data_IF_427880859423
#
_entry.id   IF_427880859423
#
_cell.length_a   1.000
_cell.length_b   1.000
_cell.length_c   1.000
_cell.angle_alpha   90.00
_cell.angle_beta   90.00
_cell.angle_gamma   90.00
#
_symmetry.space_group_name_H-M   'P 1'
#
loop_
_entity.id
_entity.type
_entity.pdbx_description
1 polymer ?
#
# COMPACT_ATOMS: atom_id res chain seq x y z
N UNK A 1 0.57 -13.85 5.54
CA UNK A 1 -0.21 -13.52 5.21
C UNK A 1 -0.50 -12.21 4.66
N UNK A 2 -0.81 -11.95 3.27
CA UNK A 2 -0.25 -10.28 3.51
C UNK A 2 -1.89 -10.12 2.85
N UNK A 3 -1.68 -8.72 3.45
CA UNK A 3 -2.97 -7.56 3.07
C UNK A 3 -3.09 -6.45 2.70
N UNK A 4 -3.63 -5.94 1.47
CA UNK A 4 -3.73 -4.44 0.85
C UNK A 4 -4.54 -3.96 1.78
N UNK A 5 -4.30 -2.92 1.97
CA UNK A 5 -5.24 -1.63 2.18
C UNK A 5 -4.93 -0.55 1.87
N UNK A 6 -5.70 0.46 1.68
CA UNK A 6 -5.41 1.98 1.06
C UNK A 6 -5.98 2.71 2.37
N UNK A 7 -4.83 3.40 2.93
CA UNK A 7 -5.08 4.20 4.14
C UNK A 7 -4.47 5.67 3.97
N UNK A 8 -5.14 6.66 3.92
CA UNK A 8 -5.04 8.18 3.81
C UNK A 8 -4.52 8.02 2.36
N UNK A 9 -5.66 7.01 1.48
CA UNK A 9 -4.90 7.14 -0.24
C UNK A 9 -3.48 6.96 -0.78
N UNK A 10 -2.55 6.48 0.41
CA UNK A 10 -1.44 5.27 -0.04
C UNK A 10 -2.02 3.93 -0.02
N UNK A 11 -1.04 3.51 -1.05
CA UNK A 11 -1.43 1.65 -0.75
C UNK A 11 -0.15 1.24 0.07
N UNK A 12 -0.80 0.42 0.82
CA UNK A 12 -0.06 -0.51 2.04
C UNK A 12 -0.49 -1.91 2.37
N UNK A 13 0.60 -3.02 2.06
CA UNK A 13 0.74 -4.08 2.29
C UNK A 13 1.12 -4.13 4.12
N UNK A 14 0.34 -5.19 4.48
CA UNK A 14 0.22 -5.56 5.81
C UNK A 14 1.03 -7.04 5.49
N UNK A 15 1.96 -7.22 6.08
CA UNK A 15 2.30 -8.69 6.03
C UNK A 15 2.64 -9.22 7.72
N UNK A 16 1.77 -10.39 7.50
CA UNK A 16 1.82 -11.27 8.90
C UNK A 16 2.95 -11.50 9.12
N UNK A 17 3.65 -11.51 10.24
CA UNK A 17 4.97 -12.38 10.76
C UNK A 17 4.72 -13.48 11.50
N UNK A 18 4.87 -14.15 11.55
CA UNK A 18 5.50 -15.76 12.68
C UNK A 18 5.45 -14.35 13.88
N UNK A 19 5.64 -14.73 15.10
CA UNK A 19 5.76 -14.24 16.22
C UNK A 19 7.50 -14.57 16.42
N UNK A 20 8.29 -13.64 16.85
CA UNK A 20 9.76 -13.81 17.16
C UNK A 20 9.95 -14.21 18.06
N UNK A 21 9.23 -15.59 18.49
CA UNK A 21 10.09 -16.43 20.51
C UNK A 21 11.26 -17.48 19.68
N UNK A 22 11.54 -17.24 21.01
CA UNK A 22 13.14 -18.09 21.09
C UNK A 22 12.36 -19.82 21.07
N UNK A 23 12.77 -20.41 20.35
CA UNK A 23 12.67 -21.57 19.97
C UNK A 23 13.75 -22.16 19.71
N UNK A 24 13.79 -23.84 19.85
CA UNK A 24 14.92 -24.66 19.68
C UNK A 24 14.74 -25.58 18.77
N UNK A 25 13.22 -25.81 18.27
CA UNK A 25 12.91 -26.26 16.91
C UNK A 25 13.53 -25.53 15.48
N UNK A 26 14.32 -26.21 14.69
CA UNK A 26 14.79 -25.88 13.41
C UNK A 26 13.67 -24.98 11.93
N UNK A 27 12.79 -25.47 12.76
CA UNK A 27 11.38 -24.92 11.51
C UNK A 27 11.19 -23.98 11.89
N UNK A 28 10.88 -23.46 13.15
CA UNK A 28 10.76 -22.15 13.47
C UNK A 28 12.21 -21.13 13.77
N UNK A 29 12.91 -21.79 13.46
CA UNK A 29 14.65 -20.74 13.65
C UNK A 29 14.50 -20.23 12.16
N UNK A 30 14.17 -21.47 11.24
CA UNK A 30 13.90 -20.67 9.51
C UNK A 30 12.86 -19.56 9.42
N UNK A 31 11.68 -20.11 10.04
CA UNK A 31 10.42 -18.99 10.07
C UNK A 31 11.09 -17.42 11.00
N UNK A 32 12.09 -17.32 11.64
CA UNK A 32 12.53 -16.31 12.39
C UNK A 32 13.66 -15.72 11.10
N UNK A 33 14.49 -16.16 10.33
CA UNK A 33 15.24 -15.91 9.66
C UNK A 33 14.23 -15.13 8.43
N UNK A 34 13.38 -15.37 8.03
CA UNK A 34 12.21 -15.01 7.13
C UNK A 34 11.27 -13.63 7.48
N UNK A 35 11.10 -13.71 9.10
CA UNK A 35 10.48 -12.63 9.81
C UNK A 35 11.94 -11.10 9.61
N UNK A 36 13.10 -12.20 9.97
CA UNK A 36 13.80 -10.90 10.26
C UNK A 36 14.48 -10.18 9.33
N UNK A 37 14.09 -10.73 7.40
CA UNK A 37 14.03 -10.81 6.62
C UNK A 37 12.94 -9.43 6.21
N UNK A 38 12.09 -10.17 6.57
CA UNK A 38 11.11 -9.29 6.18
C UNK A 38 11.04 -7.71 7.07
N UNK A 39 11.05 -7.88 8.45
CA UNK A 39 11.59 -6.62 9.09
C UNK A 39 12.80 -5.46 8.50
N UNK A 40 13.69 -5.99 7.89
CA UNK A 40 14.68 -5.41 7.54
C UNK A 40 14.11 -4.65 6.11
N UNK A 41 13.30 -5.34 5.33
CA UNK A 41 12.85 -4.67 4.28
C UNK A 41 11.39 -4.17 4.12
N UNK A 42 10.95 -3.85 5.45
CA UNK A 42 9.87 -3.22 5.70
C UNK A 42 9.99 -1.63 6.18
N UNK A 43 8.84 -0.82 5.21
CA UNK A 43 9.22 0.65 5.46
C UNK A 43 8.64 1.03 6.76
N UNK A 44 8.03 -0.26 7.69
CA UNK A 44 7.55 0.75 8.77
C UNK A 44 6.61 -1.10 9.42
N UNK A 45 7.91 -1.08 10.72
CA UNK A 45 7.11 -1.95 11.62
C UNK A 45 6.04 -2.20 12.68
N UNK A 46 5.52 -2.98 13.11
CA UNK A 46 4.57 -2.74 13.71
C UNK A 46 4.75 -4.13 15.00
N UNK A 47 5.20 -3.52 16.04
CA UNK A 47 5.07 -4.50 17.39
C UNK A 47 4.16 -4.45 18.08
N UNK A 48 3.61 -5.58 18.40
CA UNK A 48 2.43 -5.78 19.23
C UNK A 48 2.69 -6.70 20.29
N UNK A 49 2.35 -5.81 21.52
CA UNK A 49 2.11 -6.67 22.54
C UNK A 49 0.42 -6.78 23.67
N UNK A 50 0.75 -7.71 23.68
CA UNK A 50 -0.46 -7.98 24.75
C UNK A 50 -0.52 -8.01 26.45
N UNK A 51 0.81 -7.77 26.58
CA UNK A 51 1.06 -7.30 28.25
C UNK A 51 1.40 -6.40 28.34
N UNK A 52 0.93 -5.22 29.37
CA UNK A 52 1.77 -4.14 29.33
C UNK A 52 3.27 -4.02 30.00
N UNK A 53 3.46 -5.59 30.90
CA UNK A 53 4.38 -5.63 30.74
C UNK A 53 6.09 -6.20 29.90
N UNK A 54 5.34 -6.53 29.24
CA UNK A 54 6.14 -7.11 27.93
C UNK A 54 6.91 -5.83 26.96
N UNK A 55 5.77 -4.82 27.37
CA UNK A 55 6.12 -3.28 26.47
C UNK A 55 7.20 -3.44 26.74
N UNK A 56 8.17 -2.96 25.11
CA UNK A 56 9.17 -2.75 24.80
C UNK A 56 9.21 -1.63 24.01
N UNK A 57 10.13 -0.42 23.91
CA UNK A 57 9.83 0.48 23.16
C UNK A 57 11.07 0.85 22.04
N UNK A 58 10.94 1.06 20.58
CA UNK A 58 11.53 1.15 19.98
C UNK A 58 11.73 2.45 19.42
N UNK A 59 12.29 2.96 18.60
CA UNK A 59 12.35 4.33 17.68
C UNK A 59 12.55 4.00 16.54
N UNK A 60 12.36 2.88 16.07
CA UNK A 60 11.93 2.65 14.33
C UNK A 60 11.32 2.03 14.35
N UNK A 61 10.09 1.66 15.09
CA UNK A 61 8.89 0.73 15.11
C UNK A 61 7.98 1.66 15.86
N UNK A 62 6.42 1.06 15.74
CA UNK A 62 5.28 1.54 16.13
C UNK A 62 5.19 0.50 17.21
N UNK A 63 5.19 1.10 18.51
CA UNK A 63 4.78 -0.18 19.58
C UNK A 63 3.34 -0.03 19.59
N UNK A 64 2.36 -1.39 19.95
CA UNK A 64 1.01 -0.92 19.99
C UNK A 64 1.05 -2.15 21.15
N UNK A 65 -0.07 -1.96 22.05
CA UNK A 65 -0.63 -2.48 23.14
C UNK A 65 -2.10 -3.05 22.92
N UNK A 66 -2.23 -4.21 22.62
CA UNK A 66 -3.45 -4.56 22.22
C UNK A 66 -4.00 -5.30 23.69
N UNK A 67 -5.48 -5.31 23.59
CA UNK A 67 -6.45 -5.28 25.02
C UNK A 67 -6.59 -4.96 25.58
N UNK A 68 -6.26 -3.35 25.31
CA UNK A 68 -6.28 -2.11 25.88
C UNK A 68 -7.65 -1.89 27.40
N UNK A 69 -8.50 -2.87 26.91
CA UNK A 69 -9.79 -2.99 27.55
C UNK A 69 -9.76 -3.69 29.18
N UNK A 70 -8.64 -4.95 28.84
CA UNK A 70 -8.28 -5.15 30.04
C UNK A 70 -7.09 -4.78 31.34
N UNK A 71 -6.89 -3.94 30.59
CA UNK A 71 -5.53 -2.66 31.12
C UNK A 71 -6.04 -1.63 31.95
N UNK A 72 -7.04 -1.35 32.17
CA UNK A 72 -7.24 -0.37 32.64
C UNK A 72 -6.68 0.98 33.23
N UNK A 73 -5.77 2.29 32.65
CA UNK A 73 -4.83 3.29 33.37
C UNK A 73 -3.25 2.93 32.95
N UNK A 74 -3.57 1.99 32.02
CA UNK A 74 -1.93 1.84 31.29
C UNK A 74 -1.24 2.93 30.30
N UNK A 75 -0.87 3.19 30.89
CA UNK A 75 -0.38 4.47 29.17
C UNK A 75 1.30 4.65 29.77
N UNK A 76 1.90 4.43 28.71
CA UNK A 76 3.38 4.38 27.98
C UNK A 76 3.45 5.59 27.11
N UNK A 77 3.92 6.76 27.50
CA UNK A 77 4.45 7.36 26.05
C UNK A 77 5.25 6.59 24.77
N UNK A 78 4.69 7.12 23.26
CA UNK A 78 5.15 6.54 22.56
C UNK A 78 4.51 5.01 22.04
N UNK A 79 3.59 4.07 23.14
CA UNK A 79 2.55 3.50 22.99
C UNK A 79 1.24 3.41 22.80
N UNK A 80 1.44 2.89 21.47
CA UNK A 80 -0.49 3.03 20.93
C UNK A 80 -1.46 1.61 21.93
N UNK A 81 -2.06 2.03 22.70
CA UNK A 81 -3.19 1.28 23.27
C UNK A 81 -4.54 1.22 22.31
N UNK A 82 -4.50 -0.37 21.82
CA UNK A 82 -5.87 -0.65 20.56
C UNK A 82 -6.96 -1.92 22.23
N UNK A 83 -7.84 -2.33 21.08
CA UNK A 83 -8.47 -3.47 21.68
C UNK A 83 -8.81 -3.69 20.19
N UNK A 84 -8.67 -4.79 19.95
CA UNK A 84 -9.29 -5.55 18.70
C UNK A 84 -10.92 -6.17 19.39
N UNK A 85 -11.14 -5.98 20.20
CA UNK A 85 -12.16 -6.89 20.26
C UNK A 85 -13.37 -5.60 20.51
N UNK A 86 -13.20 -4.41 21.03
CA UNK A 86 -14.23 -3.64 20.70
C UNK A 86 -13.76 -2.67 19.97
N UNK A 87 -13.18 -2.47 19.07
CA UNK A 87 -12.51 -0.95 18.06
C UNK A 87 -11.56 -0.44 18.92
N UNK A 88 -11.74 -0.22 20.00
CA UNK A 88 -10.78 0.83 20.82
C UNK A 88 -9.48 1.56 20.33
N UNK A 89 -9.22 2.71 19.87
CA UNK A 89 -7.72 2.97 19.66
C UNK A 89 -7.31 2.87 18.08
N UNK A 90 -8.47 1.98 17.32
CA UNK A 90 -7.70 1.31 15.99
C UNK A 90 -7.58 2.25 14.85
N UNK A 91 -8.37 3.70 15.38
CA UNK A 91 -8.90 4.71 14.38
C UNK A 91 -6.95 5.87 14.79
N UNK A 92 -7.08 5.31 15.81
CA UNK A 92 -5.62 6.37 16.07
C UNK A 92 -4.53 5.66 15.87
N UNK A 93 -4.19 3.83 15.77
CA UNK A 93 -3.43 3.38 14.86
C UNK A 93 -3.36 3.37 13.85
N UNK A 94 -4.77 3.69 12.71
CA UNK A 94 -4.62 4.09 11.46
C UNK A 94 -3.94 5.56 11.45
N UNK A 95 -4.45 6.70 12.06
CA UNK A 95 -4.04 7.92 11.76
C UNK A 95 -2.05 8.01 11.99
N UNK A 96 -1.69 6.78 12.89
CA UNK A 96 -0.52 6.84 13.51
C UNK A 96 0.63 6.10 12.32
N UNK A 97 -0.24 5.29 11.55
CA UNK A 97 0.11 4.93 10.26
C UNK A 97 0.64 5.26 8.95
N UNK A 98 -0.81 6.22 8.81
CA UNK A 98 -0.69 7.86 7.66
C UNK A 98 -0.12 8.60 7.80
N UNK A 99 0.33 9.25 8.95
CA UNK A 99 1.30 9.89 9.54
C UNK A 99 2.88 9.50 9.10
N UNK A 100 3.15 8.21 9.67
CA UNK A 100 4.38 7.94 8.99
C UNK A 100 5.16 7.68 7.58
N UNK A 101 3.54 7.21 6.89
CA UNK A 101 3.16 7.17 5.82
C UNK A 101 3.67 8.53 4.92
N UNK A 102 3.15 9.01 4.94
CA UNK A 102 2.75 10.63 4.23
C UNK A 102 4.42 11.49 4.71
N UNK A 103 4.56 11.43 6.37
CA UNK A 103 6.25 12.13 6.10
C UNK A 103 7.13 11.31 5.54
N UNK A 104 7.26 9.92 5.03
CA UNK A 104 8.50 9.34 4.01
C UNK A 104 8.56 9.92 3.07
N UNK A 105 6.51 9.92 2.42
CA UNK A 105 6.07 10.58 1.30
C UNK A 105 7.20 12.03 0.51
N UNK A 106 6.02 13.08 1.50
CA UNK A 106 6.97 13.98 1.16
C UNK A 106 8.53 13.97 1.69
N UNK A 107 9.60 13.61 2.27
CA UNK A 107 10.82 13.37 1.97
C UNK A 107 11.48 13.23 0.98
N UNK A 108 10.35 12.62 -0.16
CA UNK A 108 10.80 12.18 -1.17
C UNK A 108 10.53 13.26 -2.63
N UNK A 109 10.15 14.18 -1.94
CA UNK A 109 9.10 15.20 -2.93
C UNK A 109 10.15 16.50 -3.26
N UNK A 110 11.29 16.37 -2.97
CA UNK A 110 12.35 17.53 -3.13
C UNK A 110 12.90 17.77 -4.66
N UNK A 111 11.97 17.22 -5.26
CA UNK A 111 12.16 17.34 -7.06
C UNK A 111 10.46 17.42 -7.38
N UNK A 112 10.39 19.15 -7.21
CA UNK A 112 9.42 19.37 -7.85
C UNK A 112 8.72 19.37 -9.40
N UNK A 113 10.15 19.54 -10.40
CA UNK A 113 9.76 19.20 -11.78
C UNK A 113 8.90 17.59 -11.64
N UNK A 114 9.31 16.52 -11.34
CA UNK A 114 9.00 15.21 -11.40
C UNK A 114 8.19 14.81 -10.81
N UNK A 115 6.97 15.50 -10.01
CA UNK A 115 5.97 15.56 -9.44
C UNK A 115 4.88 16.34 -10.45
N UNK A 116 5.21 17.48 -10.30
CA UNK A 116 4.38 17.89 -11.76
C UNK A 116 4.59 17.29 -12.86
N UNK A 117 5.01 16.72 -13.66
CA UNK A 117 4.95 15.41 -14.82
C UNK A 117 4.58 14.58 -14.48
N UNK A 118 4.23 14.38 -13.30
CA UNK A 118 3.54 12.77 -12.98
C UNK A 118 2.12 13.55 -12.85
N UNK A 119 1.75 14.05 -11.95
CA UNK A 119 0.28 14.88 -11.90
C UNK A 119 -0.48 14.90 -13.49
N UNK A 120 0.65 15.77 -14.56
CA UNK A 120 0.26 15.88 -15.81
C UNK A 120 0.01 14.68 -16.51
N UNK A 121 0.72 13.99 -16.53
CA UNK A 121 0.90 12.24 -16.95
C UNK A 121 -0.71 11.78 -16.69
N UNK A 122 -1.15 12.03 -15.33
CA UNK A 122 -2.42 11.24 -14.28
C UNK A 122 -3.18 11.98 -15.22
N UNK A 123 -3.35 13.21 -15.16
CA UNK A 123 -4.83 14.19 -15.73
C UNK A 123 -4.71 14.05 -16.84
N UNK A 124 -3.45 13.83 -18.12
CA UNK A 124 -3.96 13.31 -19.69
C UNK A 124 -4.57 12.08 -19.48
N UNK A 125 -3.99 10.83 -18.93
CA UNK A 125 -4.27 9.81 -18.62
C UNK A 125 -6.52 9.33 -18.55
N UNK A 126 -6.21 10.02 -17.66
CA UNK A 126 -7.72 10.74 -17.09
C UNK A 126 -8.61 11.17 -18.41
N UNK A 127 -8.08 11.87 -18.79
CA UNK A 127 -8.64 13.05 -19.90
C UNK A 127 -9.56 12.03 -21.24
N UNK A 128 -7.96 11.43 -21.49
CA UNK A 128 -8.30 9.88 -22.92
C UNK A 128 -9.11 9.32 -22.32
N UNK A 129 -9.47 8.28 -20.98
CA UNK A 129 -9.98 6.96 -20.49
C UNK A 129 -11.11 8.08 -20.86
N UNK A 130 -11.90 9.23 -20.51
CA UNK A 130 -13.30 10.11 -20.03
C UNK A 130 -13.86 9.61 -21.94
N UNK A 131 -12.57 10.57 -22.80
CA UNK A 131 -13.07 10.48 -23.86
C UNK A 131 -13.09 9.05 -24.59
N UNK A 132 -12.52 8.02 -24.30
CA UNK A 132 -12.42 6.34 -24.81
C UNK A 132 -14.01 6.61 -24.27
N UNK A 133 -14.57 6.40 -23.23
CA UNK A 133 -16.01 6.02 -22.44
C UNK A 133 -17.28 6.70 -23.35
N UNK A 134 -16.85 7.81 -23.81
CA UNK A 134 -17.65 8.43 -24.46
C UNK A 134 -17.55 8.59 -25.92
N UNK A 135 -17.20 7.18 -26.71
CA UNK A 135 -16.93 7.07 -27.90
C UNK A 135 -17.87 5.67 -27.95
N UNK A 136 -18.48 5.75 -28.84
CA UNK A 136 -19.34 4.71 -29.66
C UNK A 136 -19.06 3.27 -30.12
N UNK A 137 -18.70 2.23 -29.55
CA UNK A 137 -17.91 0.90 -30.17
C UNK A 137 -18.33 0.77 -31.69
N UNK A 138 -19.53 0.58 -31.45
CA UNK A 138 -20.13 -0.11 -32.95
C UNK A 138 -20.16 0.89 -33.93
N UNK A 139 -19.69 2.27 -33.80
CA UNK A 139 -20.02 2.82 -34.94
C UNK A 139 -18.02 3.51 -34.64
N UNK A 140 -17.38 3.98 -33.74
CA UNK A 140 -15.86 4.44 -33.76
C UNK A 140 -14.73 3.79 -33.07
N UNK A 141 -14.53 2.64 -33.18
CA UNK A 141 -13.81 1.43 -32.61
C UNK A 141 -12.64 1.93 -32.43
N UNK A 142 -11.98 2.64 -33.59
CA UNK A 142 -10.38 2.78 -34.51
C UNK A 142 -10.43 4.09 -33.23
N UNK A 143 -11.12 5.09 -33.09
CA UNK A 143 -10.95 6.23 -32.16
C UNK A 143 -10.94 5.57 -30.95
N UNK A 144 -11.54 5.06 -30.30
CA UNK A 144 -11.75 4.44 -29.13
C UNK A 144 -9.97 3.63 -28.78
N UNK A 145 -9.44 2.93 -29.24
CA UNK A 145 -8.52 2.09 -29.32
C UNK A 145 -7.15 3.50 -29.41
N UNK A 146 -7.57 4.42 -30.08
CA UNK A 146 -6.57 5.36 -29.89
C UNK A 146 -6.18 6.42 -28.79
N UNK A 147 -7.74 6.48 -28.46
CA UNK A 147 -7.93 6.94 -27.01
C UNK A 147 -7.23 6.14 -25.84
N UNK A 148 -7.47 4.88 -25.91
CA UNK A 148 -7.15 4.46 -24.56
C UNK A 148 -5.33 3.99 -24.98
N UNK A 149 -4.81 3.96 -26.15
CA UNK A 149 -3.60 3.95 -26.15
C UNK A 149 -2.75 5.16 -25.69
N UNK A 150 -3.57 6.69 -26.35
CA UNK A 150 -2.68 7.92 -25.66
C UNK A 150 -2.54 7.77 -23.77
N UNK A 151 -3.76 7.40 -23.33
CA UNK A 151 -3.91 7.01 -21.40
C UNK A 151 -3.11 6.13 -21.29
N UNK A 152 -2.54 4.84 -21.65
CA UNK A 152 -1.64 4.10 -21.39
C UNK A 152 0.18 4.77 -21.98
N UNK A 153 0.03 5.52 -22.85
CA UNK A 153 1.12 6.37 -23.13
C UNK A 153 1.60 7.43 -22.00
N UNK A 154 0.74 7.56 -21.45
CA UNK A 154 0.90 8.84 -20.37
C UNK A 154 1.44 8.29 -19.22
N UNK A 155 0.72 7.01 -18.50
CA UNK A 155 1.13 6.36 -17.84
C UNK A 155 2.35 5.74 -17.66
N UNK A 156 2.82 5.23 -19.15
CA UNK A 156 4.02 4.64 -19.27
C UNK A 156 5.58 5.70 -19.22
N UNK A 157 5.08 6.81 -19.51
CA UNK A 157 5.75 8.45 -18.92
C UNK A 157 6.13 8.51 -17.58
N UNK A 158 5.46 7.93 -16.74
CA UNK A 158 5.67 7.92 -15.43
C UNK A 158 6.35 6.51 -14.87
N UNK A 159 5.91 5.64 -15.23
CA UNK A 159 6.13 4.27 -14.91
C UNK A 159 7.57 3.82 -15.96
N UNK A 160 7.95 4.67 -16.41
CA UNK A 160 9.45 4.35 -17.48
C UNK A 160 9.97 3.07 -18.21
N UNK A 161 8.76 1.84 -18.32
CA UNK A 161 8.23 1.14 -19.01
C UNK A 161 7.02 0.34 -19.61
N UNK A 162 6.15 0.88 -20.37
CA UNK A 162 4.84 0.25 -20.70
C UNK A 162 5.72 -0.22 -22.20
N UNK A 163 5.20 -1.62 -22.59
CA UNK A 163 4.81 -1.83 -23.99
C UNK A 163 3.21 -1.95 -24.32
N UNK A 164 3.03 -0.97 -24.82
CA UNK A 164 1.54 -0.26 -24.98
C UNK A 164 0.82 -1.67 -26.06
N UNK A 165 1.85 -2.37 -26.90
CA UNK A 165 1.27 -3.66 -27.67
C UNK A 165 0.46 -4.96 -26.75
N UNK A 166 1.44 -4.84 -25.68
CA UNK A 166 0.95 -6.30 -25.07
C UNK A 166 0.12 -5.75 -24.40
N UNK A 167 -0.95 -4.19 -23.31
CA UNK A 167 -1.64 -4.39 -22.78
C UNK A 167 -2.92 -4.41 -23.71
N UNK A 168 -2.95 -3.29 -25.07
CA UNK A 168 -3.46 -3.32 -26.44
C UNK A 168 -4.55 -5.26 -26.72
N UNK A 169 -3.48 -6.04 -26.85
CA UNK A 169 -3.46 -7.44 -26.91
C UNK A 169 -4.54 -7.89 -26.32
N UNK A 170 -4.29 -7.61 -24.90
CA UNK A 170 -5.10 -8.11 -23.60
C UNK A 170 -6.51 -7.99 -23.61
N UNK A 171 -6.48 -6.54 -23.59
CA UNK A 171 -7.66 -5.97 -23.81
C UNK A 171 -8.66 -6.16 -25.24
N UNK A 172 -8.07 -6.66 -26.67
CA UNK A 172 -8.85 -7.42 -27.32
C UNK A 172 -8.95 -8.43 -27.28
N UNK A 173 -8.36 -9.30 -26.21
CA UNK A 173 -8.60 -10.69 -26.41
C UNK A 173 -9.62 -11.28 -25.77
N UNK A 174 -10.15 -10.32 -24.86
CA UNK A 174 -11.98 -9.95 -24.29
C UNK A 174 -13.03 -9.68 -24.81
N UNK A 175 -12.41 -8.59 -25.86
CA UNK A 175 -13.43 -8.23 -26.53
C UNK A 175 -13.57 -8.94 -28.14
N UNK A 176 -14.06 -10.27 -28.25
CA UNK A 176 -15.02 -10.77 -29.32
C UNK A 176 -14.75 -9.65 -30.51
N UNK A 177 -14.06 -9.14 -31.30
CA UNK A 177 -14.09 -7.80 -32.01
C UNK A 177 -14.10 -8.70 -33.66
N UNK A 178 -15.16 -9.46 -34.05
CA UNK A 178 -15.07 -10.11 -35.35
C UNK A 178 -15.55 -11.93 -35.61
N UNK A 179 -16.62 -11.43 -35.59
CA UNK A 179 -17.44 -12.40 -36.44
C UNK A 179 -18.35 -12.07 -36.83
#
# INVERSE_FOLDING_TARGET
IEVRLNIAGFPVILTDTAGLRDTEDEIEKKGIEITQSKIKEANLVLELFDDPNDVELHQDRLTVLNKCDLHNNYKKEGCINISVSNGSGIDNLINKIAEHVSSKFISYTDTIPTKTRYILGVQNSIQSLLSAKSIDLKVNSELMVEELRLAIQEIGKITGHVDVEEYLEVIFKDFCIGK
#
